data_IF_769769755541
#
_entry.id   IF_769769755541
#
_cell.length_a   1.000
_cell.length_b   1.000
_cell.length_c   1.000
_cell.angle_alpha   90.00
_cell.angle_beta   90.00
_cell.angle_gamma   90.00
#
_symmetry.space_group_name_H-M   'P 1'
#
loop_
_entity.id
_entity.type
_entity.pdbx_description
1 polymer ?
#
# COMPACT_ATOMS: atom_id res chain seq x y z
N UNK A 1 25.18 -8.58 -7.38
CA UNK A 1 23.72 -8.82 -7.75
C UNK A 1 22.44 -8.22 -6.86
N UNK A 2 22.50 -6.76 -6.33
CA UNK A 2 21.93 -6.33 -5.71
C UNK A 2 20.36 -6.86 -5.95
N UNK A 3 19.75 -7.95 -5.05
CA UNK A 3 18.46 -8.19 -4.99
C UNK A 3 17.67 -7.47 -4.34
N UNK A 4 16.84 -6.46 -5.59
CA UNK A 4 15.61 -5.77 -5.08
C UNK A 4 14.98 -6.19 -4.15
N UNK A 5 14.79 -5.79 -3.65
CA UNK A 5 13.26 -6.76 -2.22
C UNK A 5 11.89 -6.12 -2.93
N UNK A 6 11.75 -5.40 -3.94
CA UNK A 6 10.92 -5.15 -4.29
C UNK A 6 10.68 -5.14 -5.89
N UNK A 7 9.56 -5.23 -6.46
CA UNK A 7 8.67 -5.06 -7.68
C UNK A 7 8.32 -4.07 -8.04
N UNK A 8 8.51 -3.07 -9.07
CA UNK A 8 7.49 -1.89 -8.98
C UNK A 8 6.91 -2.25 -10.53
N UNK A 9 5.44 -1.75 -10.59
CA UNK A 9 5.08 -1.77 -12.03
C UNK A 9 4.55 -0.21 -11.73
N UNK A 10 4.37 0.17 -13.18
CA UNK A 10 3.85 1.67 -13.36
C UNK A 10 3.18 1.73 -14.42
N UNK A 11 2.04 2.25 -13.95
CA UNK A 11 0.61 2.58 -14.42
C UNK A 11 0.45 4.29 -15.33
N UNK A 12 -0.29 4.30 -16.40
CA UNK A 12 -0.56 5.93 -17.22
C UNK A 12 -2.35 5.54 -17.04
N UNK A 13 -2.99 6.58 -15.96
CA UNK A 13 -4.62 6.48 -16.15
C UNK A 13 -5.32 6.97 -17.62
N UNK A 14 -5.50 6.38 -18.68
CA UNK A 14 -6.42 7.35 -19.83
C UNK A 14 -7.67 7.80 -19.74
N UNK A 15 -8.12 7.43 -18.48
CA UNK A 15 -9.35 8.37 -18.21
C UNK A 15 -9.03 9.14 -16.27
N UNK A 16 -10.09 10.06 -16.18
CA UNK A 16 -10.25 10.15 -14.60
C UNK A 16 -10.80 8.98 -14.07
N UNK A 17 -10.68 8.47 -13.12
CA UNK A 17 -11.47 7.59 -12.51
C UNK A 17 -11.45 8.09 -10.83
N UNK A 18 -12.54 7.33 -10.38
CA UNK A 18 -12.28 7.57 -8.60
C UNK A 18 -11.99 6.04 -7.69
N UNK A 19 -11.57 5.77 -7.24
CA UNK A 19 -11.23 4.37 -6.13
C UNK A 19 -12.12 4.72 -5.41
N UNK A 20 -13.16 3.40 -5.19
CA UNK A 20 -13.99 4.01 -3.79
C UNK A 20 -14.84 1.84 -3.97
N UNK A 21 -13.16 1.69 -2.31
CA UNK A 21 -13.41 0.12 -1.84
C UNK A 21 -12.14 0.09 -2.24
N UNK A 22 -11.79 -1.84 -2.45
CA UNK A 22 -10.58 -2.04 -1.89
C UNK A 22 -10.35 -2.41 -3.42
N UNK A 23 -8.89 -1.63 -3.20
CA UNK A 23 -8.38 -2.60 -4.81
C UNK A 23 -7.84 -3.68 -4.35
N UNK A 24 -7.77 -4.79 -5.28
CA UNK A 24 -7.90 -6.62 -5.31
C UNK A 24 -6.33 -7.06 -6.24
N UNK A 25 -5.80 -7.53 -5.70
CA UNK A 25 -4.83 -8.13 -6.32
C UNK A 25 -4.68 -9.69 -6.65
N UNK A 26 -4.84 -10.25 -7.62
CA UNK A 26 -4.75 -11.87 -7.74
C UNK A 26 -3.27 -11.75 -8.10
N UNK A 27 -2.44 -12.35 -7.61
CA UNK A 27 -0.89 -12.87 -8.16
C UNK A 27 -0.61 -14.08 -7.82
N UNK A 28 -0.05 -14.57 -9.07
CA UNK A 28 0.71 -15.92 -8.81
C UNK A 28 2.05 -15.80 -8.61
N UNK A 29 2.18 -16.90 -7.91
CA UNK A 29 3.36 -16.46 -6.56
C UNK A 29 3.86 -18.02 -6.41
N UNK A 30 5.41 -18.13 -6.23
CA UNK A 30 5.64 -18.95 -5.36
C UNK A 30 6.28 -18.81 -4.36
N UNK A 31 6.87 -19.32 -3.08
CA UNK A 31 7.65 -18.89 -2.30
C UNK A 31 8.96 -20.23 -2.01
N UNK A 32 9.88 -19.82 -1.76
CA UNK A 32 11.33 -20.71 -1.53
C UNK A 32 11.00 -21.95 -0.31
N UNK A 33 10.16 -21.35 0.58
CA UNK A 33 9.77 -22.09 1.80
C UNK A 33 8.54 -22.17 2.00
N UNK A 34 8.09 -23.00 2.98
CA UNK A 34 6.91 -23.29 3.28
C UNK A 34 5.96 -22.19 4.25
N UNK A 35 6.79 -20.96 3.90
CA UNK A 35 5.61 -19.67 4.54
C UNK A 35 6.52 -18.58 3.30
N UNK A 36 5.92 -17.45 3.75
CA UNK A 36 6.03 -16.41 2.88
C UNK A 36 5.30 -14.87 2.73
N UNK A 37 5.91 -14.03 3.33
CA UNK A 37 4.93 -12.60 3.60
C UNK A 37 4.97 -11.88 2.22
N UNK A 38 3.74 -11.34 1.59
CA UNK A 38 3.82 -10.61 0.65
C UNK A 38 2.75 -9.39 0.82
N UNK A 39 4.07 -8.10 0.65
CA UNK A 39 3.15 -6.63 0.90
C UNK A 39 2.95 -6.22 -0.34
N UNK A 40 1.91 -5.27 -0.27
CA UNK A 40 1.46 -4.26 -1.81
C UNK A 40 1.38 -2.90 -1.54
N UNK A 41 2.23 -1.63 -2.30
CA UNK A 41 1.12 -0.73 -2.33
C UNK A 41 0.56 -0.14 -3.60
N UNK A 42 -0.49 0.97 -3.72
CA UNK A 42 -0.58 1.58 -4.67
C UNK A 42 -0.08 2.98 -4.56
N UNK A 43 0.54 3.68 -5.46
CA UNK A 43 1.27 4.89 -5.02
C UNK A 43 0.48 5.74 -6.33
N UNK A 44 0.01 7.03 -6.19
CA UNK A 44 -0.12 8.14 -7.11
C UNK A 44 1.52 8.91 -7.05
N UNK A 45 2.31 8.80 -8.51
CA UNK A 45 3.63 9.11 -8.73
C UNK A 45 3.37 10.60 -8.96
N UNK A 46 3.75 11.72 -8.74
CA UNK A 46 4.52 12.49 -9.00
C UNK A 46 4.72 14.08 -8.41
N UNK A 47 5.20 15.05 -8.76
CA UNK A 47 5.98 16.16 -7.84
C UNK A 47 4.30 17.17 -7.49
N UNK A 48 3.62 16.83 -6.92
CA UNK A 48 2.43 17.21 -6.09
C UNK A 48 2.66 17.55 -4.85
N UNK A 49 1.69 18.75 -4.82
CA UNK A 49 1.29 19.06 -3.35
C UNK A 49 0.00 18.02 -2.55
N UNK A 50 0.54 17.30 -1.83
CA UNK A 50 -0.30 16.50 -0.92
C UNK A 50 -0.81 17.08 0.60
N UNK A 51 -1.91 16.50 0.95
CA UNK A 51 -2.05 16.60 2.19
C UNK A 51 -1.37 16.17 3.08
N UNK A 52 -0.36 16.52 3.98
CA UNK A 52 0.91 15.78 4.71
C UNK A 52 -0.07 14.71 5.92
N UNK A 53 0.58 13.77 5.80
CA UNK A 53 -0.05 12.21 6.85
C UNK A 53 -0.39 12.48 8.43
N UNK A 54 0.57 13.81 8.62
CA UNK A 54 1.03 14.04 10.19
C UNK A 54 0.40 15.37 10.12
N UNK A 55 -0.17 15.79 11.21
CA UNK A 55 -0.93 17.08 11.73
C UNK A 55 0.39 17.96 12.25
N UNK A 56 0.24 19.41 11.87
CA UNK A 56 1.35 19.75 12.63
C UNK A 56 0.75 20.73 13.26
N UNK A 57 1.42 21.27 14.71
CA UNK A 57 0.77 21.95 16.12
C UNK A 57 0.69 23.24 15.20
N UNK A 58 -0.32 23.91 15.16
CA UNK A 58 -0.56 25.56 15.43
C UNK A 58 -1.31 25.93 16.22
N UNK A 59 -0.79 26.85 16.81
CA UNK A 59 -1.02 27.68 18.07
C UNK A 59 -1.95 28.94 17.21
N UNK A 60 -2.73 29.20 17.77
CA UNK A 60 -3.43 30.76 17.65
C UNK A 60 -3.86 30.71 18.64
N UNK A 61 -4.15 32.02 18.84
CA UNK A 61 -4.76 33.13 19.61
C UNK A 61 -6.06 33.18 19.30
N UNK A 62 -7.14 32.83 19.75
CA UNK A 62 -8.45 32.82 19.78
C UNK A 62 -8.99 33.90 20.89
N UNK A 63 -9.71 35.03 20.09
CA UNK A 63 -10.91 35.82 21.41
C UNK A 63 -12.34 35.65 20.90
N UNK A 64 -12.56 34.99 22.20
CA UNK A 64 -13.97 34.54 22.48
C UNK A 64 -14.55 35.72 23.06
N UNK A 65 -14.58 36.56 23.23
CA UNK A 65 -14.75 38.35 23.25
C UNK A 65 -15.03 38.45 25.11
N UNK A 66 -14.21 37.44 25.85
CA UNK A 66 -14.27 37.67 27.21
C UNK A 66 -12.79 37.48 27.53
N UNK A 67 -11.94 36.67 27.18
CA UNK A 67 -10.93 36.00 27.55
C UNK A 67 -9.78 36.03 26.00
N UNK A 68 -8.37 36.24 25.94
CA UNK A 68 -7.71 36.13 25.24
C UNK A 68 -6.93 34.20 25.62
N UNK A 69 -7.42 33.45 24.50
CA UNK A 69 -6.81 32.04 24.83
C UNK A 69 -6.29 31.65 23.46
N UNK A 70 -5.03 30.98 24.19
CA UNK A 70 -4.02 30.59 23.19
C UNK A 70 -4.56 28.87 22.79
N UNK A 71 -5.13 28.61 21.63
CA UNK A 71 -5.29 27.12 21.37
C UNK A 71 -4.71 26.50 20.65
N UNK A 72 -4.27 25.61 20.90
CA UNK A 72 -3.22 24.38 20.31
C UNK A 72 -4.28 23.54 19.31
N UNK A 73 -4.28 23.89 17.85
CA UNK A 73 -4.68 23.87 17.02
C UNK A 73 -4.16 22.68 16.11
N UNK A 74 -4.75 21.54 15.18
CA UNK A 74 -3.89 20.92 14.40
C UNK A 74 -4.23 20.85 13.12
N UNK A 75 -3.60 21.07 11.87
CA UNK A 75 -3.77 21.17 10.73
C UNK A 75 -3.61 20.15 10.12
N UNK A 76 -3.82 19.52 8.24
CA UNK A 76 -2.82 18.90 7.98
C UNK A 76 -2.16 20.02 6.74
N UNK A 77 -0.97 20.49 6.67
CA UNK A 77 -0.40 20.95 6.15
C UNK A 77 -0.18 20.47 4.49
N UNK A 78 -0.59 21.38 3.44
CA UNK A 78 0.04 21.12 2.05
C UNK A 78 1.60 20.82 1.84
N UNK A 79 1.97 19.83 1.76
CA UNK A 79 3.50 19.52 1.45
C UNK A 79 3.40 18.60 -0.18
N UNK A 80 5.06 18.93 -0.57
CA UNK A 80 4.66 18.69 -1.84
C UNK A 80 5.85 17.38 -1.91
N UNK A 81 5.59 16.21 -2.88
CA UNK A 81 5.75 14.89 -2.59
C UNK A 81 5.99 14.78 -3.93
N UNK A 82 7.27 13.45 -4.26
CA UNK A 82 7.23 12.86 -5.14
C UNK A 82 5.81 11.21 -5.35
N UNK A 83 5.45 11.08 -4.66
CA UNK A 83 4.84 10.52 -4.51
C UNK A 83 3.53 10.41 -3.16
N UNK A 84 2.58 10.05 -3.39
CA UNK A 84 1.22 9.54 -2.32
C UNK A 84 1.24 8.41 -2.22
N UNK A 85 1.55 7.61 -1.00
CA UNK A 85 0.38 5.97 -1.08
C UNK A 85 -0.95 6.43 -1.00
N UNK A 86 -1.50 5.62 -1.67
CA UNK A 86 -3.17 5.32 -2.00
C UNK A 86 -3.80 4.77 -1.14
N UNK A 87 -2.95 3.30 -0.88
CA UNK A 87 -3.55 1.99 -0.62
C UNK A 87 -2.66 1.53 -0.72
N UNK A 88 -2.52 0.70 0.83
CA UNK A 88 -1.75 -1.07 1.46
C UNK A 88 -2.25 -2.03 1.67
N UNK A 89 -1.42 -2.81 2.10
CA UNK A 89 -1.88 -4.51 2.20
C UNK A 89 -1.11 -5.27 1.90
N UNK A 90 -1.05 -6.73 3.03
CA UNK A 90 0.05 -7.76 3.01
C UNK A 90 -1.03 -8.73 3.25
N UNK A 91 -0.32 -9.94 3.08
CA UNK A 91 -0.80 -11.46 3.56
C UNK A 91 0.60 -12.25 3.52
N UNK A 92 -0.15 -13.04 4.61
CA UNK A 92 0.75 -14.31 4.71
C UNK A 92 0.57 -15.06 4.21
N UNK A 93 1.41 -15.89 3.57
CA UNK A 93 1.03 -17.14 2.91
C UNK A 93 0.30 -18.46 3.18
N UNK A 94 0.83 -18.53 4.41
CA UNK A 94 -0.07 -19.46 5.29
C UNK A 94 -1.21 -19.25 5.04
N UNK A 95 -1.83 -17.97 5.52
CA UNK A 95 -3.40 -17.50 5.77
C UNK A 95 -4.04 -17.44 4.71
N UNK A 96 -3.59 -17.64 3.12
CA UNK A 96 -4.12 -17.38 1.80
C UNK A 96 -5.47 -17.87 1.51
N UNK A 97 -5.77 -18.80 2.24
CA UNK A 97 -7.38 -19.02 2.35
C UNK A 97 -8.26 -18.47 3.76
N UNK A 98 -7.55 -18.65 4.63
CA UNK A 98 -8.13 -18.13 5.75
C UNK A 98 -7.61 -17.26 6.93
N UNK A 99 -7.89 -16.48 7.69
CA UNK A 99 -7.19 -15.70 8.60
C UNK A 99 -6.61 -16.34 10.03
N UNK A 100 -7.36 -16.92 10.61
CA UNK A 100 -7.46 -17.94 11.07
C UNK A 100 -6.49 -19.56 11.47
N UNK A 101 -6.66 -19.42 10.32
CA UNK A 101 -6.09 -21.45 9.62
C UNK A 101 -4.43 -21.07 9.20
N UNK A 102 -3.76 -21.27 9.69
CA UNK A 102 -2.57 -22.04 9.20
C UNK A 102 -2.65 -23.08 8.23
N UNK A 103 -2.16 -22.95 7.16
CA UNK A 103 -1.84 -23.95 5.78
C UNK A 103 -0.31 -23.67 5.30
N UNK A 104 0.22 -24.44 5.28
CA UNK A 104 1.94 -24.42 5.23
C UNK A 104 1.92 -24.51 3.41
N UNK A 105 2.81 -23.57 3.10
CA UNK A 105 3.11 -23.38 1.63
C UNK A 105 4.02 -24.45 0.98
N UNK A 106 3.66 -25.17 0.04
CA UNK A 106 4.76 -26.40 -0.42
C UNK A 106 5.91 -25.49 -1.43
N UNK A 107 6.92 -25.68 -0.89
CA UNK A 107 7.98 -25.03 -1.75
C UNK A 107 8.10 -24.61 -2.99
N UNK A 108 8.47 -23.76 -3.51
CA UNK A 108 9.02 -23.40 -4.81
C UNK A 108 7.45 -24.46 -6.33
N UNK A 109 6.04 -24.23 -5.30
CA UNK A 109 5.14 -24.72 -6.33
C UNK A 109 4.34 -23.39 -6.52
N UNK A 110 3.98 -22.96 -7.81
CA UNK A 110 3.64 -21.88 -8.26
C UNK A 110 1.55 -22.41 -7.25
N UNK A 111 1.12 -20.88 -7.38
CA UNK A 111 -0.46 -20.74 -6.41
C UNK A 111 -0.66 -19.53 -6.61
N UNK A 112 -2.03 -19.22 -7.30
CA UNK A 112 -2.56 -18.19 -7.23
C UNK A 112 -3.35 -17.66 -5.82
N UNK A 113 -2.40 -16.66 -5.51
CA UNK A 113 -3.80 -16.13 -4.66
C UNK A 113 -4.27 -14.45 -4.34
N UNK A 114 -5.28 -14.40 -3.50
CA UNK A 114 -5.51 -13.07 -3.41
C UNK A 114 -5.56 -11.81 -2.36
N UNK A 115 -5.33 -11.06 -2.85
CA UNK A 115 -4.83 -10.21 -1.79
C UNK A 115 -5.58 -8.34 -1.97
N UNK A 116 -6.65 -8.11 -0.72
CA UNK A 116 -7.35 -7.50 -0.71
C UNK A 116 -6.87 -6.39 0.21
N UNK A 117 -6.54 -4.99 -0.62
CA UNK A 117 -5.21 -3.95 0.20
C UNK A 117 -6.80 -2.93 0.64
N UNK A 118 -6.04 -2.29 1.73
CA UNK A 118 -7.55 -1.40 2.44
C UNK A 118 -8.15 -0.37 1.56
N UNK A 119 -9.45 -0.46 2.34
CA UNK A 119 -10.51 0.40 1.59
C UNK A 119 -9.91 1.88 1.55
N UNK A 120 -10.04 2.57 0.49
CA UNK A 120 -10.19 4.44 -0.07
C UNK A 120 -11.18 4.24 -1.02
N UNK A 121 -11.39 5.90 -0.84
CA UNK A 121 -11.67 6.99 -1.65
C UNK A 121 -10.91 7.67 -2.37
N UNK A 122 -10.64 7.74 -3.45
CA UNK A 122 -9.23 8.55 -4.31
C UNK A 122 -9.73 8.54 -5.54
N UNK A 123 -9.14 9.66 -5.71
CA UNK A 123 -9.60 10.77 -6.96
C UNK A 123 -8.19 11.02 -7.80
N UNK A 124 -8.12 10.33 -9.03
CA UNK A 124 -7.10 10.49 -9.93
C UNK A 124 -7.40 11.30 -11.57
N UNK A 125 -6.75 11.65 -12.24
CA UNK A 125 -7.06 12.42 -12.78
C UNK A 125 -6.52 11.22 -14.54
N UNK A 126 -6.98 11.80 -15.66
CA UNK A 126 -6.23 11.38 -16.84
C UNK A 126 -4.65 11.44 -16.73
N UNK A 127 -4.36 10.89 -17.53
CA UNK A 127 -2.65 11.45 -17.04
C UNK A 127 -1.72 11.13 -16.12
N UNK A 128 -2.68 10.63 -15.04
CA UNK A 128 -2.11 10.08 -13.44
C UNK A 128 -0.93 9.01 -13.43
N UNK A 129 -0.07 9.15 -12.97
CA UNK A 129 0.65 7.88 -13.08
C UNK A 129 0.54 7.30 -11.50
N UNK A 130 0.32 5.77 -11.62
CA UNK A 130 -0.05 4.78 -10.22
C UNK A 130 1.23 3.57 -10.91
N UNK A 131 1.78 3.73 -9.39
CA UNK A 131 2.89 2.52 -8.84
C UNK A 131 2.09 1.73 -8.26
N UNK A 132 2.36 0.35 -8.43
CA UNK A 132 1.95 -0.25 -7.79
C UNK A 132 3.50 -1.15 -7.09
N UNK A 133 3.75 -1.47 -6.01
CA UNK A 133 5.03 -2.15 -5.16
C UNK A 133 4.93 -3.40 -4.52
N UNK A 134 5.37 -4.14 -4.83
CA UNK A 134 5.13 -5.61 -4.51
C UNK A 134 6.33 -6.13 -3.64
N UNK A 135 6.37 -5.96 -2.37
CA UNK A 135 7.91 -6.35 -1.54
C UNK A 135 7.52 -7.63 -0.35
N UNK A 136 8.45 -7.92 0.08
CA UNK A 136 8.47 -9.15 1.10
C UNK A 136 8.58 -8.95 2.46
N UNK A 137 8.88 -7.57 2.77
CA UNK A 137 9.36 -6.82 4.30
C UNK A 137 8.72 -5.75 4.33
N UNK A 138 7.39 -6.52 5.50
CA UNK A 138 6.67 -4.78 6.27
C UNK A 138 7.04 -4.16 7.69
N UNK A 139 7.84 -3.32 7.75
CA UNK A 139 8.42 -2.85 9.10
C UNK A 139 7.56 -2.41 9.96
N UNK A 140 6.38 -1.86 9.23
CA UNK A 140 5.37 -1.14 10.26
C UNK A 140 4.49 -2.22 11.06
N UNK A 141 3.86 -3.16 10.34
CA UNK A 141 2.85 -3.88 10.60
C UNK A 141 3.09 -5.76 10.84
N UNK A 142 4.06 -6.13 10.82
CA UNK A 142 4.17 -7.63 10.55
C UNK A 142 5.45 -7.94 11.89
N UNK A 143 5.34 -8.96 12.33
CA UNK A 143 6.29 -9.38 13.19
C UNK A 143 7.28 -9.64 12.46
N UNK A 144 8.83 -9.50 12.36
CA UNK A 144 9.66 -10.03 11.68
C UNK A 144 9.82 -12.01 11.73
N UNK A 145 9.92 -12.50 10.75
CA UNK A 145 10.50 -13.53 10.90
C UNK A 145 12.24 -13.61 10.59
N UNK A 146 12.84 -14.10 11.54
CA UNK A 146 14.19 -14.19 11.17
C UNK A 146 14.51 -15.22 9.64
N UNK A 147 14.04 -15.53 9.25
CA UNK A 147 13.98 -16.67 8.02
C UNK A 147 14.14 -16.20 6.87
N UNK A 148 15.27 -16.48 5.88
CA UNK A 148 15.34 -16.23 4.66
C UNK A 148 14.25 -16.83 3.77
N UNK A 149 13.84 -16.43 2.82
CA UNK A 149 12.75 -16.44 1.79
C UNK A 149 12.85 -16.15 0.71
N UNK A 150 12.33 -16.52 -0.74
CA UNK A 150 12.50 -15.62 -1.56
C UNK A 150 10.85 -15.65 -2.20
N UNK A 151 10.31 -14.66 -2.63
CA UNK A 151 8.80 -15.14 -3.18
C UNK A 151 8.99 -14.14 -4.59
N UNK A 152 8.49 -15.49 -5.43
CA UNK A 152 8.62 -15.49 -7.26
C UNK A 152 7.31 -15.12 -7.82
N UNK A 153 6.89 -13.66 -8.36
CA UNK A 153 5.74 -13.31 -8.76
C UNK A 153 6.11 -13.60 -10.42
N UNK A 154 5.00 -14.33 -10.75
CA UNK A 154 4.64 -14.01 -12.41
C UNK A 154 3.76 -13.13 -12.99
N UNK A 155 3.94 -11.91 -12.86
CA UNK A 155 3.63 -10.92 -13.74
C UNK A 155 2.65 -11.44 -15.04
N UNK A 156 3.12 -12.21 -15.69
CA UNK A 156 2.21 -12.49 -16.75
C UNK A 156 0.50 -12.90 -16.73
N UNK A 157 0.37 -13.66 -15.54
CA UNK A 157 -0.51 -14.81 -14.55
C UNK A 157 -0.90 -13.76 -13.39
N UNK A 158 -0.61 -12.34 -12.94
CA UNK A 158 -0.96 -11.44 -12.20
C UNK A 158 -1.88 -10.45 -12.85
N UNK A 159 -2.69 -10.22 -11.74
CA UNK A 159 -3.93 -9.06 -11.87
C UNK A 159 -4.11 -8.31 -10.79
N UNK A 160 -4.37 -6.59 -11.39
CA UNK A 160 -5.06 -5.81 -10.45
C UNK A 160 -6.01 -5.06 -10.89
N UNK A 161 -7.27 -5.05 -9.89
CA UNK A 161 -8.28 -4.64 -10.33
C UNK A 161 -8.91 -3.45 -8.99
N UNK A 162 -8.99 -2.21 -10.06
CA UNK A 162 -9.53 -0.99 -9.30
C UNK A 162 -11.24 -0.85 -9.30
N UNK A 163 -11.11 -0.35 -7.90
CA UNK A 163 -13.17 -0.42 -7.89
C UNK A 163 -13.18 0.94 -7.78
N UNK A 164 -13.79 1.48 -8.75
CA UNK A 164 -14.19 2.52 -9.61
C UNK A 164 -15.43 2.57 -10.40
#
# INVERSE_FOLDING_TARGET
MDKANAITLDFELDQDIQINGRVHLELRVKSSTNRGLISAQVLEMGDKKYLAPIPELKRMNVDNGRLFKEEALRELPFKQAKYRVITKGHLNLQNRKDLLSIENVTPNEWMTIGLDLQPTIYKLNKGDKLRLVLYTTDFEHTIRDNSDYEVTVDLSQSKMTLPY
#
